data_IF_370165218383
#
_entry.id   IF_370165218383
#
_cell.length_a   1.000
_cell.length_b   1.000
_cell.length_c   1.000
_cell.angle_alpha   90.00
_cell.angle_beta   90.00
_cell.angle_gamma   90.00
#
_symmetry.space_group_name_H-M   'P 1'
#
loop_
_entity.id
_entity.type
_entity.pdbx_description
1 polymer ?
#
# COMPACT_ATOMS: atom_id res chain seq x y z
N UNK A 1 13.57 26.46 13.93
CA UNK A 1 12.97 27.57 13.96
C UNK A 1 11.19 26.83 14.20
N UNK A 2 10.18 27.01 14.93
CA UNK A 2 8.93 26.21 14.92
C UNK A 2 7.23 27.28 14.93
N UNK A 3 6.91 26.54 14.50
CA UNK A 3 5.50 27.29 15.17
C UNK A 3 4.54 26.27 15.60
N UNK A 4 3.82 26.95 16.50
CA UNK A 4 2.78 26.42 17.47
C UNK A 4 1.44 26.38 17.29
N UNK A 5 0.19 25.59 16.76
CA UNK A 5 -0.78 25.45 16.49
C UNK A 5 -1.47 25.50 17.58
N UNK A 6 -2.49 26.37 18.38
CA UNK A 6 -3.38 26.18 19.94
C UNK A 6 -4.12 24.71 19.48
N UNK A 7 -4.40 24.04 20.70
CA UNK A 7 -5.51 23.21 20.92
C UNK A 7 -6.38 23.02 20.14
N UNK A 8 -6.99 22.32 19.84
CA UNK A 8 -8.44 22.73 19.42
C UNK A 8 -9.07 21.88 17.99
N UNK A 9 -10.18 22.52 17.37
CA UNK A 9 -10.64 21.54 16.03
C UNK A 9 -10.84 23.04 14.77
N UNK A 10 -9.87 22.64 13.78
CA UNK A 10 -9.76 23.31 12.22
C UNK A 10 -9.96 22.82 11.45
N UNK A 11 -11.22 23.44 10.32
CA UNK A 11 -11.84 22.76 9.38
C UNK A 11 -11.05 23.26 8.24
N UNK A 12 -10.73 22.27 7.46
CA UNK A 12 -10.90 22.38 5.88
C UNK A 12 -11.33 21.94 5.00
N UNK A 13 -11.94 23.31 3.92
CA UNK A 13 -12.50 22.55 2.46
C UNK A 13 -12.47 21.91 1.89
N UNK A 14 -13.01 22.12 0.56
CA UNK A 14 -13.09 21.37 -0.47
C UNK A 14 -11.30 21.67 -1.49
N UNK A 15 -10.87 19.80 -1.83
CA UNK A 15 -10.13 20.05 -2.33
C UNK A 15 -9.98 20.89 -3.55
N UNK A 16 -8.74 20.65 -5.19
CA UNK A 16 -8.87 21.13 -6.22
C UNK A 16 -8.24 19.95 -7.01
N UNK A 17 -8.14 20.13 -7.92
CA UNK A 17 -7.08 19.50 -9.19
C UNK A 17 -7.01 20.73 -9.92
N UNK A 18 -5.36 21.28 -10.48
CA UNK A 18 -4.72 21.88 -11.37
C UNK A 18 -3.91 21.24 -12.57
N UNK A 19 -3.03 21.92 -13.19
CA UNK A 19 -2.77 21.15 -14.26
C UNK A 19 -1.51 20.65 -14.04
N UNK A 20 -1.25 20.49 -12.62
CA UNK A 20 0.34 20.05 -11.95
C UNK A 20 -0.16 19.26 -10.70
N UNK A 21 -1.23 18.62 -10.72
CA UNK A 21 -1.82 17.50 -9.65
C UNK A 21 -2.92 18.11 -8.95
N UNK A 22 -2.92 17.74 -7.84
CA UNK A 22 -4.02 17.30 -6.81
C UNK A 22 -3.15 19.05 -6.16
N UNK A 23 -4.07 19.84 -5.19
CA UNK A 23 -4.00 20.67 -4.12
C UNK A 23 -4.52 20.19 -3.05
N UNK A 24 -3.89 20.47 -2.24
CA UNK A 24 -4.33 19.74 -0.87
C UNK A 24 -4.82 20.60 -0.40
N UNK A 25 -6.36 20.73 0.56
CA UNK A 25 -6.72 21.84 1.65
C UNK A 25 -6.03 22.63 2.90
N UNK A 26 -4.90 21.31 3.11
CA UNK A 26 -3.73 21.68 4.04
C UNK A 26 -2.58 21.59 3.04
N UNK A 27 -1.92 22.56 2.67
CA UNK A 27 -0.60 22.24 2.11
C UNK A 27 0.59 23.17 2.20
N UNK A 28 1.67 22.43 2.72
CA UNK A 28 2.67 23.18 2.67
C UNK A 28 3.91 22.63 1.24
N UNK A 29 3.85 24.09 0.72
CA UNK A 29 5.13 23.81 -0.20
C UNK A 29 6.25 24.64 -0.23
N UNK A 30 7.20 24.13 -1.30
CA UNK A 30 8.61 24.49 -1.31
C UNK A 30 9.46 25.06 -0.03
N UNK A 31 8.55 24.83 1.30
CA UNK A 31 9.74 24.99 2.70
C UNK A 31 10.81 24.52 2.66
N UNK A 32 11.94 24.98 2.41
CA UNK A 32 13.45 23.74 2.55
C UNK A 32 14.21 24.61 3.73
N UNK A 33 14.23 23.57 4.52
CA UNK A 33 15.20 23.68 5.54
C UNK A 33 16.39 23.06 5.05
N UNK A 34 17.48 23.32 6.01
CA UNK A 34 19.18 22.42 6.20
C UNK A 34 18.68 21.11 7.54
N UNK A 35 18.96 20.08 7.53
CA UNK A 35 19.17 19.27 8.19
C UNK A 35 19.84 19.25 9.56
N UNK A 36 20.65 20.47 10.06
CA UNK A 36 21.17 20.94 11.39
C UNK A 36 19.93 21.80 12.14
N UNK A 37 19.34 22.54 11.35
CA UNK A 37 17.97 23.10 11.60
C UNK A 37 16.88 22.96 10.77
N UNK A 38 16.11 22.11 11.34
CA UNK A 38 14.93 21.86 11.10
C UNK A 38 13.46 22.51 11.55
N UNK A 39 12.45 22.88 10.48
CA UNK A 39 11.21 23.79 10.97
C UNK A 39 10.80 22.65 11.64
N UNK A 40 9.51 22.68 12.77
CA UNK A 40 8.82 21.86 14.04
C UNK A 40 7.43 22.84 13.73
N UNK A 41 6.34 21.78 13.53
CA UNK A 41 4.99 22.39 13.53
C UNK A 41 4.36 21.75 14.65
N UNK A 42 4.06 22.35 15.70
CA UNK A 42 3.34 21.42 17.25
C UNK A 42 2.34 21.82 17.03
N UNK A 43 1.74 20.59 16.61
CA UNK A 43 0.08 20.13 16.97
C UNK A 43 -0.48 19.63 17.84
N UNK A 44 -0.16 19.58 19.00
CA UNK A 44 -0.50 18.32 19.93
C UNK A 44 -2.05 18.78 20.17
N UNK A 45 -2.70 18.45 20.82
CA UNK A 45 -4.20 18.89 20.89
C UNK A 45 -5.04 19.25 20.11
N UNK A 46 -4.22 19.18 18.37
CA UNK A 46 -5.18 19.74 17.51
C UNK A 46 -5.68 18.40 16.62
N UNK A 47 -6.98 18.87 16.06
CA UNK A 47 -7.45 18.00 15.34
C UNK A 47 -8.01 18.74 14.19
N UNK A 48 -7.36 18.45 13.07
CA UNK A 48 -7.81 18.83 11.55
C UNK A 48 -8.91 17.99 10.55
N UNK A 49 -9.76 18.62 10.55
CA UNK A 49 -11.28 17.83 10.26
C UNK A 49 -11.02 18.18 8.56
N UNK A 50 -11.40 17.44 7.83
CA UNK A 50 -11.41 17.69 6.26
C UNK A 50 -12.42 17.37 5.94
N UNK A 51 -13.45 18.29 5.02
CA UNK A 51 -14.82 18.21 4.62
C UNK A 51 -15.32 17.74 3.55
N UNK A 52 -16.38 16.64 3.47
CA UNK A 52 -16.27 15.69 2.69
C UNK A 52 -17.76 16.35 1.73
N UNK A 53 -17.84 16.94 0.77
CA UNK A 53 -19.01 17.50 0.07
C UNK A 53 -19.52 16.02 -0.64
N UNK A 54 -20.83 15.82 -0.95
CA UNK A 54 -21.65 14.83 -1.28
C UNK A 54 -21.26 14.61 -2.82
N UNK A 55 -20.97 15.95 -3.80
CA UNK A 55 -20.79 15.78 -4.91
C UNK A 55 -19.17 15.40 -5.36
N UNK A 56 -18.55 15.07 -4.25
CA UNK A 56 -17.27 14.81 -4.51
C UNK A 56 -16.73 13.40 -3.96
N UNK A 57 -17.98 12.50 -3.44
CA UNK A 57 -17.93 11.35 -2.87
C UNK A 57 -17.12 10.18 -4.08
N UNK A 58 -17.44 10.41 -5.08
CA UNK A 58 -17.03 9.38 -5.93
C UNK A 58 -15.84 8.99 -6.59
N UNK A 59 -14.95 10.22 -6.15
CA UNK A 59 -13.45 10.69 -7.03
C UNK A 59 -12.48 10.60 -5.52
N UNK A 60 -11.05 10.96 -5.97
CA UNK A 60 -10.35 10.48 -5.03
C UNK A 60 -9.73 11.94 -4.44
N UNK A 61 -9.42 11.59 -3.42
CA UNK A 61 -9.33 13.03 -2.33
C UNK A 61 -7.98 13.22 -1.61
N UNK A 62 -7.54 14.49 -1.12
CA UNK A 62 -6.69 14.95 -0.49
C UNK A 62 -6.62 15.71 0.34
N UNK A 63 -6.19 15.66 1.66
CA UNK A 63 -6.14 16.32 3.26
C UNK A 63 -4.92 17.34 2.98
N UNK A 64 -3.78 16.51 3.74
CA UNK A 64 -2.46 17.49 4.10
C UNK A 64 -1.38 16.91 3.08
N UNK A 65 -1.12 18.23 2.77
CA UNK A 65 0.48 18.19 1.70
C UNK A 65 1.49 18.41 1.82
N UNK A 66 2.67 18.06 1.68
CA UNK A 66 4.03 18.38 1.63
C UNK A 66 4.40 18.26 0.31
N UNK A 67 4.73 19.49 -0.13
CA UNK A 67 5.15 19.64 -1.20
C UNK A 67 6.37 19.96 -1.76
N UNK A 68 7.70 19.19 -2.10
CA UNK A 68 9.02 19.70 -2.19
C UNK A 68 9.44 20.60 -1.02
N UNK A 69 9.04 20.19 0.12
CA UNK A 69 9.74 20.50 1.24
C UNK A 69 11.03 19.87 1.91
N UNK A 70 11.96 20.23 2.50
CA UNK A 70 13.14 19.52 3.01
C UNK A 70 12.87 19.71 4.83
N UNK A 71 12.99 19.18 5.60
CA UNK A 71 13.60 18.87 7.20
C UNK A 71 12.48 19.48 7.74
N UNK A 72 11.35 19.41 7.32
CA UNK A 72 9.89 19.65 8.04
C UNK A 72 9.94 18.89 9.22
N UNK A 73 9.30 19.02 10.49
CA UNK A 73 8.59 17.93 11.62
C UNK A 73 6.74 18.65 12.03
N UNK A 74 6.27 17.00 12.07
CA UNK A 74 4.85 17.78 12.28
C UNK A 74 4.75 16.39 13.50
N UNK A 75 4.39 17.16 14.60
CA UNK A 75 4.32 16.44 16.16
C UNK A 75 2.62 16.72 16.62
N UNK A 76 2.35 15.48 16.78
CA UNK A 76 0.98 15.55 17.60
C UNK A 76 -0.48 15.88 16.99
N UNK A 77 -0.45 16.13 15.63
CA UNK A 77 -1.86 16.48 14.74
C UNK A 77 -2.87 15.21 14.70
N UNK A 78 -3.80 15.24 15.10
CA UNK A 78 -5.10 14.24 14.46
C UNK A 78 -5.60 14.74 13.25
N UNK A 79 -5.60 13.92 12.50
CA UNK A 79 -6.67 14.13 10.99
C UNK A 79 -8.02 13.61 11.20
N UNK A 80 -8.73 13.91 11.10
CA UNK A 80 -10.10 13.20 10.91
C UNK A 80 -11.14 14.02 9.42
N UNK A 81 -12.08 13.34 9.39
CA UNK A 81 -13.02 13.71 8.15
C UNK A 81 -14.92 13.74 8.43
N UNK A 82 -15.27 14.11 8.03
CA UNK A 82 -16.35 14.70 7.96
C UNK A 82 -17.76 15.06 6.75
N UNK A 83 -18.17 14.28 6.35
CA UNK A 83 -18.49 12.92 6.31
C UNK A 83 -17.51 12.05 6.47
N UNK A 84 -17.52 10.88 6.32
CA UNK A 84 -16.22 9.63 6.60
C UNK A 84 -15.94 9.35 5.30
N UNK A 85 -17.34 9.45 4.39
CA UNK A 85 -17.02 8.59 3.14
C UNK A 85 -16.83 7.42 2.89
N UNK A 86 -17.32 6.67 4.17
CA UNK A 86 -17.92 4.99 3.82
C UNK A 86 -19.32 4.91 4.30
N UNK A 87 -19.80 3.67 3.87
CA UNK A 87 -21.30 3.28 5.08
C UNK A 87 -20.33 1.59 5.29
N UNK A 88 -21.36 1.93 6.74
CA UNK A 88 -20.66 0.28 7.19
C UNK A 88 -21.97 -0.21 7.51
N UNK A 89 -22.08 -1.49 7.70
CA UNK A 89 -23.28 -2.91 8.50
C UNK A 89 -23.03 -3.89 8.86
N UNK A 90 -23.91 -4.25 9.48
CA UNK A 90 -24.08 -5.50 9.96
C UNK A 90 -25.03 -6.20 8.67
N UNK A 91 -24.52 -7.36 8.56
CA UNK A 91 -25.44 -8.06 7.66
C UNK A 91 -26.42 -8.62 8.19
N UNK A 92 -27.63 -8.55 7.79
CA UNK A 92 -29.18 -9.38 8.40
C UNK A 92 -29.71 -10.24 7.50
N UNK A 93 -29.06 -9.53 5.87
CA UNK A 93 -29.74 -10.79 5.19
C UNK A 93 -28.83 -10.83 3.73
N UNK A 94 -29.14 -11.87 3.13
CA UNK A 94 -28.17 -12.51 2.20
C UNK A 94 -28.98 -13.08 0.90
N UNK A 95 -29.57 -12.28 -0.23
CA UNK A 95 -30.47 -12.73 -1.21
C UNK A 95 -29.33 -13.19 -2.29
N UNK A 96 -29.32 -14.21 -2.60
CA UNK A 96 -28.48 -14.68 -3.42
C UNK A 96 -29.33 -14.48 -4.69
N UNK A 97 -30.47 -14.42 -4.70
CA UNK A 97 -31.22 -14.29 -6.29
C UNK A 97 -31.57 -13.13 -6.36
N UNK A 98 -31.53 -12.10 -5.88
CA UNK A 98 -31.53 -11.09 -5.77
C UNK A 98 -29.87 -10.38 -6.42
N UNK A 99 -29.25 -10.68 -5.96
CA UNK A 99 -27.80 -10.63 -6.23
C UNK A 99 -27.58 -9.36 -5.13
N UNK A 100 -27.96 -9.26 -3.92
CA UNK A 100 -28.19 -8.17 -2.73
C UNK A 100 -27.95 -8.62 -1.31
N UNK A 101 -27.40 -7.72 -0.66
CA UNK A 101 -26.65 -7.92 1.16
C UNK A 101 -27.50 -7.26 1.63
N UNK A 102 -28.75 -7.10 2.61
CA UNK A 102 -28.98 -6.48 3.71
C UNK A 102 -28.04 -5.83 4.75
N UNK A 103 -27.95 -5.16 4.89
CA UNK A 103 -27.20 -4.52 6.09
C UNK A 103 -28.24 -3.68 7.15
N UNK A 104 -27.95 -3.90 8.42
CA UNK A 104 -28.07 -2.61 9.53
C UNK A 104 -26.80 -1.57 9.24
N UNK A 105 -26.99 -0.41 9.60
CA UNK A 105 -26.19 0.43 9.68
C UNK A 105 -25.29 0.41 11.00
N UNK A 106 -24.18 0.98 11.06
CA UNK A 106 -23.47 0.31 12.91
C UNK A 106 -23.50 1.91 12.77
N UNK A 107 -23.53 1.89 13.91
CA UNK A 107 -23.27 3.04 15.14
C UNK A 107 -21.91 3.08 15.59
N UNK A 108 -21.20 2.69 15.03
CA UNK A 108 -19.40 2.85 15.22
C UNK A 108 -18.96 1.64 16.16
N UNK A 109 -19.51 0.92 16.68
CA UNK A 109 -18.82 0.07 17.43
C UNK A 109 -18.95 -1.47 17.07
N UNK A 110 -18.79 -1.13 15.57
CA UNK A 110 -18.58 -2.90 14.96
C UNK A 110 -17.53 -3.19 14.25
N UNK A 111 -16.89 -4.21 14.27
CA UNK A 111 -15.79 -4.67 13.59
C UNK A 111 -16.05 -5.98 12.69
N UNK A 112 -15.92 -6.15 11.35
CA UNK A 112 -16.24 -7.04 10.70
C UNK A 112 -15.28 -8.17 10.66
N UNK A 113 -15.02 -9.40 10.52
CA UNK A 113 -14.63 -10.42 10.20
C UNK A 113 -13.82 -10.08 9.03
N UNK A 114 -12.79 -10.27 8.57
CA UNK A 114 -11.44 -10.26 7.25
C UNK A 114 -11.87 -11.53 6.73
N UNK A 115 -12.18 -11.48 5.46
CA UNK A 115 -12.67 -12.91 4.68
C UNK A 115 -12.02 -12.62 3.40
N UNK A 116 -11.16 -14.04 2.54
CA UNK A 116 -10.39 -14.39 1.91
C UNK A 116 -11.39 -14.34 0.23
N UNK A 117 -12.01 -13.43 0.03
CA UNK A 117 -13.37 -13.35 -0.51
C UNK A 117 -13.26 -12.33 -1.75
N UNK A 118 -11.31 -11.87 -2.04
CA UNK A 118 -11.38 -11.30 -3.36
C UNK A 118 -9.98 -11.58 -3.77
N UNK A 119 -9.70 -13.09 -3.93
CA UNK A 119 -9.09 -13.58 -5.21
C UNK A 119 -9.87 -12.76 -6.48
N UNK A 120 -8.45 -12.01 -7.24
CA UNK A 120 -8.58 -12.02 -8.90
C UNK A 120 -9.70 -12.52 -9.49
N UNK A 121 -10.64 -11.35 -9.78
CA UNK A 121 -11.96 -12.28 -10.15
C UNK A 121 -13.20 -11.36 -10.40
N UNK A 122 -14.51 -11.86 -10.21
CA UNK A 122 -16.09 -11.47 -10.34
C UNK A 122 -16.76 -11.69 -9.11
N UNK A 123 -15.61 -12.85 -8.06
CA UNK A 123 -16.05 -12.77 -6.70
C UNK A 123 -16.31 -11.77 -5.49
N UNK A 124 -15.60 -10.61 -6.14
CA UNK A 124 -15.29 -9.49 -5.07
C UNK A 124 -16.63 -8.42 -5.03
N UNK A 125 -16.38 -7.91 -3.62
CA UNK A 125 -17.15 -6.89 -3.52
C UNK A 125 -17.83 -5.69 -4.16
N UNK A 126 -18.58 -5.67 -5.69
CA UNK A 126 -18.42 -4.76 -6.40
C UNK A 126 -19.82 -4.73 -6.22
N UNK A 127 -20.18 -3.30 -5.65
CA UNK A 127 -21.88 -2.56 -6.09
C UNK A 127 -22.36 -1.89 -6.84
N UNK A 128 -23.53 -1.81 -6.91
CA UNK A 128 -24.02 -0.91 -7.88
C UNK A 128 -24.64 -0.29 -7.36
N UNK A 129 -25.44 0.01 -6.40
CA UNK A 129 -25.80 1.29 -6.15
C UNK A 129 -26.51 0.63 -4.35
N UNK A 130 -26.85 1.23 -3.47
CA UNK A 130 -27.32 1.27 -1.54
C UNK A 130 -29.13 2.12 -2.33
N UNK A 131 -29.90 0.91 -1.95
CA UNK A 131 -31.44 1.90 -1.89
C UNK A 131 -31.76 1.02 -0.26
N UNK A 132 -32.81 1.51 0.41
CA UNK A 132 -34.03 1.53 1.63
C UNK A 132 -33.80 -0.44 1.75
N UNK A 133 -33.78 -0.71 2.79
CA UNK A 133 -34.29 -1.85 2.90
C UNK A 133 -35.29 -2.14 3.72
N UNK A 134 -35.48 -3.54 4.38
CA UNK A 134 -36.65 -4.17 4.69
C UNK A 134 -37.62 -3.47 5.71
N UNK A 135 -36.28 -2.98 6.58
CA UNK A 135 -36.64 -2.13 8.08
C UNK A 135 -35.85 -0.49 7.69
N UNK A 136 -36.09 0.68 8.72
CA UNK A 136 -35.81 1.91 8.65
C UNK A 136 -34.62 1.42 9.34
N UNK A 137 -33.49 2.08 8.98
CA UNK A 137 -31.95 1.87 9.65
C UNK A 137 -31.24 0.67 8.60
N UNK A 138 -32.19 0.12 7.46
CA UNK A 138 -31.20 -0.97 6.72
C UNK A 138 -31.66 -0.35 5.55
N UNK A 139 -30.27 -0.89 4.78
CA UNK A 139 -29.84 -0.87 3.34
C UNK A 139 -29.86 -2.49 2.54
N UNK A 140 -30.27 -2.65 1.19
CA UNK A 140 -30.28 -3.17 0.64
C UNK A 140 -28.96 -2.36 -0.39
N UNK A 141 -27.99 -3.38 -0.52
CA UNK A 141 -26.31 -3.33 -0.89
C UNK A 141 -26.86 -4.18 -2.32
N UNK A 142 -26.66 -3.57 -3.69
CA UNK A 142 -27.56 -4.20 -4.69
C UNK A 142 -25.66 -5.08 -5.41
N UNK A 143 -25.63 -5.52 -5.93
CA UNK A 143 -24.16 -6.03 -6.24
C UNK A 143 -23.89 -5.89 -7.79
N UNK A 144 -22.79 -5.45 -8.35
CA UNK A 144 -23.05 -5.57 -9.81
C UNK A 144 -23.26 -6.52 -10.38
N UNK A 145 -23.64 -6.77 -11.43
CA UNK A 145 -24.59 -7.83 -12.19
C UNK A 145 -23.18 -8.93 -12.44
N UNK A 146 -21.69 -8.28 -13.00
CA UNK A 146 -20.76 -9.29 -12.72
C UNK A 146 -20.04 -9.68 -11.72
N UNK A 147 -21.00 -9.56 -10.29
CA UNK A 147 -20.45 -9.89 -9.02
C UNK A 147 -20.73 -11.04 -8.91
N UNK A 148 -19.73 -11.99 -8.65
CA UNK A 148 -20.04 -13.53 -8.29
C UNK A 148 -20.18 -14.20 -6.45
N UNK A 149 -20.19 -12.81 -5.79
CA UNK A 149 -19.59 -13.08 -4.24
C UNK A 149 -20.41 -14.02 -3.59
N UNK A 150 -22.06 -14.06 -4.18
CA UNK A 150 -22.55 -14.36 -3.31
C UNK A 150 -23.06 -16.29 -3.99
N UNK A 151 -23.31 -16.18 -5.40
CA UNK A 151 -22.72 -17.68 -5.87
C UNK A 151 -21.75 -18.11 -5.10
N UNK A 152 -20.05 -17.35 -5.35
CA UNK A 152 -19.05 -18.46 -4.63
C UNK A 152 -18.92 -18.83 -2.97
N UNK A 153 -20.01 -17.61 -2.43
CA UNK A 153 -20.28 -17.66 -1.04
C UNK A 153 -20.99 -18.96 -0.92
N UNK A 154 -21.89 -19.30 -2.00
CA UNK A 154 -22.64 -20.65 -1.90
C UNK A 154 -22.20 -22.14 -2.50
N UNK A 155 -20.75 -21.46 -2.73
CA UNK A 155 -20.09 -22.91 -3.61
C UNK A 155 -19.69 -24.20 -2.41
N UNK A 156 -20.06 -24.95 -2.64
CA UNK A 156 -19.46 -26.53 -1.97
C UNK A 156 -18.40 -26.34 -1.68
N UNK A 157 -17.46 -26.33 -3.14
CA UNK A 157 -16.32 -26.54 -3.01
C UNK A 157 -15.48 -25.31 -2.47
N UNK A 158 -16.12 -24.11 -2.57
CA UNK A 158 -15.38 -22.78 -1.90
C UNK A 158 -15.68 -22.94 -0.26
N UNK A 159 -16.66 -23.66 0.33
CA UNK A 159 -16.97 -23.42 1.62
C UNK A 159 -16.11 -24.51 2.25
N UNK A 160 -16.07 -25.49 1.53
CA UNK A 160 -15.03 -27.61 1.96
C UNK A 160 -13.41 -26.58 2.16
N UNK A 161 -12.94 -25.20 1.45
CA UNK A 161 -11.29 -24.84 0.85
C UNK A 161 -11.87 -23.79 2.40
N UNK A 162 -12.43 -23.01 2.16
CA UNK A 162 -12.29 -21.56 3.03
C UNK A 162 -12.82 -21.45 4.28
N UNK A 163 -13.79 -22.47 4.56
CA UNK A 163 -14.80 -22.85 6.14
C UNK A 163 -15.27 -20.55 6.45
N UNK A 164 -15.32 -20.57 7.51
CA UNK A 164 -15.91 -19.48 7.90
C UNK A 164 -15.28 -18.90 7.35
N UNK A 165 -13.96 -18.59 7.58
CA UNK A 165 -12.83 -17.29 7.14
C UNK A 165 -12.96 -17.28 5.80
N UNK A 166 -13.47 -17.68 5.17
CA UNK A 166 -14.01 -17.01 3.44
C UNK A 166 -15.19 -17.07 3.11
N UNK A 167 -16.54 -17.41 4.16
CA UNK A 167 -17.94 -17.19 3.74
C UNK A 167 -18.64 -16.06 4.44
N UNK A 168 -19.64 -15.39 3.54
CA UNK A 168 -20.23 -13.93 4.43
C UNK A 168 -21.30 -15.21 5.07
N UNK A 169 -22.03 -13.93 5.76
CA UNK A 169 -22.99 -15.23 6.87
C UNK A 169 -23.98 -13.64 7.56
N UNK A 170 -25.13 -14.42 8.05
CA UNK A 170 -25.83 -12.85 8.45
C UNK A 170 -25.21 -13.25 9.89
N UNK A 171 -24.94 -11.76 10.06
CA UNK A 171 -24.33 -11.10 11.56
C UNK A 171 -23.03 -10.46 11.51
N UNK A 172 -22.21 -10.93 10.11
CA UNK A 172 -21.13 -9.76 9.34
C UNK A 172 -21.24 -8.64 9.51
N UNK A 173 -19.82 -8.20 9.16
CA UNK A 173 -19.59 -7.15 8.54
C UNK A 173 -19.45 -5.94 7.14
N UNK A 174 -20.21 -5.38 7.05
CA UNK A 174 -19.55 -5.23 5.02
C UNK A 174 -19.41 -3.73 5.64
N UNK A 175 -18.26 -3.33 4.94
CA UNK A 175 -17.77 -1.70 4.62
C UNK A 175 -17.83 -1.49 3.15
N UNK A 176 -19.00 -0.63 2.69
CA UNK A 176 -19.29 0.17 1.56
C UNK A 176 -18.50 1.37 1.41
N UNK A 177 -17.52 1.40 0.52
CA UNK A 177 -16.44 2.25 0.26
C UNK A 177 -17.31 3.53 -0.67
N UNK A 178 -17.11 4.49 -0.70
CA UNK A 178 -17.41 5.50 -1.51
C UNK A 178 -16.67 6.14 -2.36
N UNK A 179 -15.65 6.32 -1.86
CA UNK A 179 -14.55 7.30 -2.29
C UNK A 179 -12.83 6.76 -1.71
N UNK A 180 -11.82 7.27 -2.20
CA UNK A 180 -10.69 7.14 -1.88
C UNK A 180 -9.71 8.54 -1.45
N UNK A 181 -8.33 8.23 -0.70
CA UNK A 181 -8.23 9.87 -0.27
C UNK A 181 -6.38 9.63 -0.22
N UNK A 182 -6.19 10.05 -0.26
CA UNK A 182 -4.35 10.59 0.81
C UNK A 182 -4.68 11.54 2.02
N UNK A 183 -4.17 10.99 2.92
CA UNK A 183 -4.74 11.52 3.85
C UNK A 183 -3.42 12.83 4.25
N UNK A 184 -2.13 12.17 4.02
CA UNK A 184 -1.20 12.69 3.91
C UNK A 184 -0.17 12.66 2.61
N UNK A 185 -0.21 13.31 1.74
CA UNK A 185 0.90 13.46 0.71
C UNK A 185 1.80 13.81 0.79
N UNK A 186 3.35 13.27 0.49
CA UNK A 186 4.50 13.79 0.27
C UNK A 186 5.01 13.25 -0.63
N UNK A 187 5.21 14.83 -1.55
CA UNK A 187 5.68 14.68 -2.82
C UNK A 187 6.85 15.36 -2.82
N UNK A 188 8.07 14.74 -3.51
CA UNK A 188 9.17 15.03 -3.87
C UNK A 188 10.27 15.79 -2.29
N UNK A 189 10.14 15.75 -1.62
CA UNK A 189 10.40 16.08 -0.22
C UNK A 189 11.82 15.07 0.52
N UNK A 190 12.31 15.69 1.28
CA UNK A 190 13.62 15.47 2.04
C UNK A 190 13.53 15.34 3.55
N UNK A 191 13.68 14.06 3.73
CA UNK A 191 14.05 14.06 5.42
C UNK A 191 13.01 14.95 6.59
N UNK A 192 11.66 14.73 5.87
CA UNK A 192 10.03 14.77 6.57
C UNK A 192 10.66 14.10 7.95
N UNK A 193 9.48 14.57 8.96
CA UNK A 193 9.44 13.62 9.97
C UNK A 193 7.94 14.07 10.43
N UNK A 194 7.15 12.76 10.95
CA UNK A 194 5.87 12.89 11.61
C UNK A 194 6.19 12.02 13.00
N UNK A 195 6.02 12.70 14.09
CA UNK A 195 6.07 12.21 15.33
C UNK A 195 4.53 12.28 16.34
N UNK A 196 3.78 11.15 16.39
CA UNK A 196 2.82 11.24 17.10
C UNK A 196 1.59 12.12 16.49
N UNK A 197 1.84 11.71 15.53
CA UNK A 197 0.35 11.44 14.35
C UNK A 197 -0.26 10.81 13.85
N UNK A 198 -1.77 10.99 14.32
CA UNK A 198 -2.96 10.39 14.24
C UNK A 198 -3.62 10.78 12.99
N UNK A 199 -3.95 9.71 12.17
CA UNK A 199 -4.85 9.34 11.41
C UNK A 199 -5.79 8.77 11.21
N UNK A 200 -7.45 9.67 11.25
CA UNK A 200 -8.77 8.81 11.23
C UNK A 200 -9.28 9.05 10.32
N UNK A 201 -9.09 9.31 9.01
CA UNK A 201 -9.56 9.49 7.82
C UNK A 201 -9.67 8.51 7.10
N UNK A 202 -10.88 7.92 6.83
CA UNK A 202 -11.36 7.11 6.32
C UNK A 202 -11.05 7.17 4.60
N UNK A 203 -10.24 5.58 3.92
CA UNK A 203 -9.71 5.93 2.87
C UNK A 203 -8.48 6.30 2.30
N UNK A 204 -7.77 7.34 3.83
CA UNK A 204 -6.39 7.66 4.03
C UNK A 204 -5.04 7.50 3.94
N UNK A 205 -4.88 6.67 2.85
CA UNK A 205 -3.57 6.59 2.58
C UNK A 205 -2.54 7.84 3.18
N UNK A 206 -1.38 7.65 3.50
CA UNK A 206 -0.19 8.05 3.52
C UNK A 206 0.83 7.94 2.49
N UNK A 207 0.75 8.88 1.41
CA UNK A 207 1.36 9.02 0.30
C UNK A 207 2.48 9.51 0.42
N UNK A 208 3.86 8.82 0.00
CA UNK A 208 5.39 9.67 -0.17
C UNK A 208 5.36 9.01 -1.77
N UNK A 209 5.51 10.20 -2.54
CA UNK A 209 5.96 10.02 -3.66
C UNK A 209 7.45 10.93 -4.27
N UNK A 210 8.78 10.23 -4.91
CA UNK A 210 9.53 10.94 -5.37
C UNK A 210 10.13 11.86 -4.41
N UNK A 211 11.79 12.48 -4.83
CA UNK A 211 12.29 13.53 -3.74
C UNK A 211 13.60 12.42 -3.06
N UNK A 212 14.57 13.19 -2.17
CA UNK A 212 15.69 12.24 -1.48
C UNK A 212 14.91 11.77 -0.75
N UNK A 213 13.34 11.68 -0.34
CA UNK A 213 12.86 10.46 0.93
C UNK A 213 13.60 10.20 2.07
N UNK A 214 13.87 9.58 2.57
CA UNK A 214 14.73 9.46 4.29
C UNK A 214 13.84 10.12 4.86
N UNK A 215 12.24 9.62 4.84
CA UNK A 215 11.19 10.32 5.96
C UNK A 215 11.19 9.58 7.31
N UNK A 216 10.92 10.14 8.11
CA UNK A 216 10.34 9.35 10.00
C UNK A 216 8.82 10.00 10.28
N UNK A 217 8.41 8.02 10.55
CA UNK A 217 7.17 8.10 10.99
C UNK A 217 7.74 7.67 12.40
N UNK A 218 6.93 8.67 13.50
CA UNK A 218 7.77 7.49 14.62
C UNK A 218 5.92 7.83 15.55
N UNK A 219 6.03 6.86 16.04
CA UNK A 219 4.52 6.87 17.26
C UNK A 219 3.50 7.06 16.52
N UNK A 220 3.40 6.71 15.44
CA UNK A 220 2.11 7.42 14.45
C UNK A 220 1.07 6.26 14.50
N UNK A 221 -0.35 6.30 14.43
CA UNK A 221 -1.58 5.52 14.43
C UNK A 221 -2.34 5.78 13.19
N UNK A 222 -2.57 4.70 12.61
CA UNK A 222 -3.62 4.72 11.02
C UNK A 222 -4.25 4.18 11.25
N UNK A 223 -5.68 4.15 11.13
CA UNK A 223 -6.52 3.20 12.21
C UNK A 223 -8.10 3.93 12.56
N UNK A 224 -9.20 3.07 12.05
CA UNK A 224 -10.21 4.37 12.73
C UNK A 224 -10.18 4.50 14.11
N UNK A 225 -10.78 6.06 14.17
CA UNK A 225 -11.13 6.80 16.17
C UNK A 225 -12.00 5.47 16.69
N UNK A 226 -11.48 5.64 17.97
CA UNK A 226 -11.92 4.50 18.46
C UNK A 226 -13.80 4.87 18.59
N UNK A 227 -14.30 3.54 18.66
CA UNK A 227 -15.87 4.07 18.85
C UNK A 227 -16.71 4.40 17.44
N UNK A 228 -15.80 4.39 16.31
CA UNK A 228 -15.76 4.63 15.01
C UNK A 228 -16.09 3.47 14.09
N UNK A 229 -16.04 3.66 12.88
CA UNK A 229 -16.45 2.99 11.99
C UNK A 229 -15.15 2.20 11.74
N UNK A 230 -14.53 0.90 11.46
CA UNK A 230 -13.72 0.04 11.84
C UNK A 230 -12.81 -0.04 10.65
N UNK A 231 -13.45 0.25 9.31
CA UNK A 231 -12.57 0.21 7.97
C UNK A 231 -11.87 0.99 7.58
N UNK A 232 -10.83 1.22 7.37
CA UNK A 232 -9.67 2.29 6.63
C UNK A 232 -9.61 2.38 5.17
N UNK A 233 -10.01 1.09 4.39
CA UNK A 233 -10.06 1.28 3.02
C UNK A 233 -8.74 1.70 2.15
N UNK A 234 -8.58 1.02 1.20
CA UNK A 234 -7.08 1.62 0.69
C UNK A 234 -6.00 1.28 1.28
N UNK A 235 -5.29 1.90 0.82
CA UNK A 235 -3.44 1.55 1.43
C UNK A 235 -3.38 2.25 2.45
N UNK A 236 -2.65 1.58 3.69
CA UNK A 236 -2.11 2.36 4.56
C UNK A 236 -1.11 3.23 4.51
N UNK A 237 0.03 2.89 3.92
CA UNK A 237 1.28 3.70 3.16
C UNK A 237 1.73 2.88 2.28
N UNK A 238 1.71 4.23 1.35
CA UNK A 238 2.66 3.71 -0.25
C UNK A 238 3.58 4.75 -0.14
N UNK A 239 4.68 3.99 -0.63
CA UNK A 239 6.13 4.76 -0.49
C UNK A 239 6.24 4.44 -2.26
N UNK A 240 6.78 5.67 -3.27
CA UNK A 240 6.94 5.30 -4.55
C UNK A 240 8.11 6.04 -4.70
N UNK A 241 8.93 5.14 -5.40
CA UNK A 241 10.11 6.22 -5.68
C UNK A 241 10.99 6.99 -5.52
N UNK A 242 11.53 6.91 -4.02
CA UNK A 242 12.38 8.25 -3.32
C UNK A 242 13.66 7.32 -3.83
N UNK A 243 14.67 8.42 -3.54
CA UNK A 243 16.05 7.78 -3.00
C UNK A 243 16.45 6.96 -1.67
N UNK A 244 15.88 7.64 -0.49
CA UNK A 244 15.99 6.66 0.28
C UNK A 244 14.87 6.90 1.03
N UNK A 245 14.50 5.08 1.19
CA UNK A 245 13.13 4.93 1.79
C UNK A 245 12.89 5.81 3.41
N UNK A 246 11.65 4.91 3.47
CA UNK A 246 11.30 6.20 4.92
C UNK A 246 11.58 4.73 6.46
N UNK A 247 11.59 5.35 7.42
CA UNK A 247 12.21 4.86 8.81
C UNK A 247 10.55 4.86 9.37
N UNK A 248 9.68 3.48 9.95
CA UNK A 248 8.55 3.26 10.81
C UNK A 248 8.98 2.74 11.83
N UNK A 249 8.56 3.72 12.91
CA UNK A 249 9.10 3.50 14.25
C UNK A 249 8.10 3.52 15.40
N UNK A 250 7.94 2.62 16.12
CA UNK A 250 6.25 2.22 16.64
C UNK A 250 5.03 2.75 16.00
N UNK A 251 5.11 2.66 15.57
CA UNK A 251 3.90 2.72 14.37
C UNK A 251 2.51 1.93 14.37
N UNK A 252 1.13 1.96 14.66
CA UNK A 252 0.01 1.17 14.48
C UNK A 252 -0.81 1.53 13.04
N UNK A 253 -0.67 0.09 12.46
CA UNK A 253 -1.70 0.62 11.25
C UNK A 253 -2.93 -0.94 11.56
N UNK A 254 -3.69 -0.34 11.45
CA UNK A 254 -5.15 -0.75 11.28
C UNK A 254 -5.96 -1.13 10.07
N UNK A 255 -6.74 -1.99 9.85
CA UNK A 255 -8.01 -2.47 8.96
C UNK A 255 -7.93 -1.79 7.45
N UNK A 256 -6.82 -1.71 6.96
CA UNK A 256 -6.64 -1.46 5.69
C UNK A 256 -7.40 -2.28 4.83
N UNK A 257 -8.17 -2.04 3.48
CA UNK A 257 -8.68 -2.88 2.73
C UNK A 257 -7.56 -2.85 1.31
N UNK A 258 -6.46 -2.53 1.47
CA UNK A 258 -5.62 -3.02 0.15
C UNK A 258 -4.46 -3.13 1.28
N UNK A 259 -3.18 -2.79 0.82
CA UNK A 259 -2.07 -2.77 1.53
C UNK A 259 -1.74 -2.19 2.43
N UNK A 260 -1.35 -2.73 3.64
CA UNK A 260 -0.60 -2.44 4.81
C UNK A 260 0.37 -1.49 4.53
N UNK A 261 1.38 -1.41 3.98
CA UNK A 261 2.46 -1.35 3.22
C UNK A 261 2.88 -1.54 1.50
N UNK A 262 2.87 -0.67 1.30
CA UNK A 262 3.53 -1.28 -0.57
C UNK A 262 5.05 -0.07 -0.63
N UNK A 263 5.42 -0.81 -0.89
CA UNK A 263 7.16 -0.35 -1.35
C UNK A 263 7.69 -0.11 -2.24
N UNK A 264 7.73 0.67 -3.52
CA UNK A 264 8.18 0.53 -4.75
C UNK A 264 8.43 1.36 -5.47
N UNK A 265 9.72 1.11 -6.53
CA UNK A 265 10.03 1.75 -7.23
C UNK A 265 8.93 2.07 -8.63
N UNK A 266 9.75 2.36 -9.69
CA UNK A 266 9.03 2.91 -10.90
C UNK A 266 9.65 2.03 -12.38
N UNK A 267 8.66 0.73 -12.94
CA UNK A 267 9.94 0.79 -14.19
C UNK A 267 9.63 1.52 -15.66
N UNK A 268 10.86 1.24 -16.43
CA UNK A 268 10.75 2.30 -17.72
C UNK A 268 10.70 0.85 -18.49
N UNK A 269 9.27 0.88 -18.89
CA UNK A 269 9.14 0.14 -20.37
C UNK A 269 9.38 0.88 -21.55
N UNK A 270 10.40 0.12 -21.95
CA UNK A 270 10.64 1.16 -23.16
C UNK A 270 9.96 0.66 -24.91
N UNK A 271 9.43 1.59 -25.41
CA UNK A 271 8.62 1.75 -26.49
C UNK A 271 8.91 1.62 -27.80
N UNK A 272 10.51 2.36 -27.93
CA UNK A 272 11.71 1.97 -29.15
C UNK A 272 12.95 2.65 -28.82
N UNK A 273 13.73 2.32 -29.55
CA UNK A 273 15.30 2.81 -29.21
C UNK A 273 15.52 3.32 -31.06
N UNK A 274 16.63 4.44 -30.65
CA UNK A 274 17.19 4.45 -32.20
C UNK A 274 18.53 5.20 -31.76
N UNK A 275 19.45 4.47 -31.91
CA UNK A 275 20.63 4.89 -31.77
C UNK A 275 21.11 5.06 -29.99
N UNK A 276 21.29 5.73 -30.09
CA UNK A 276 21.62 5.66 -27.96
C UNK A 276 20.26 6.52 -27.61
N UNK A 277 19.31 6.60 -28.05
CA UNK A 277 18.38 6.88 -27.32
C UNK A 277 17.15 6.13 -26.99
N UNK A 278 16.42 5.69 -25.73
CA UNK A 278 15.51 5.27 -25.79
C UNK A 278 14.30 6.00 -25.22
N UNK A 279 12.96 5.49 -25.90
CA UNK A 279 11.90 6.11 -25.40
C UNK A 279 11.10 5.38 -24.54
N UNK A 280 10.31 5.62 -23.83
CA UNK A 280 10.08 4.90 -22.57
C UNK A 280 8.30 5.13 -23.01
N UNK A 281 7.57 3.81 -22.57
CA UNK A 281 6.17 4.09 -23.08
C UNK A 281 5.18 5.21 -22.12
N UNK A 282 3.99 5.85 -23.26
CA UNK A 282 3.13 6.71 -22.66
C UNK A 282 2.99 6.65 -21.13
N UNK A 283 3.11 7.09 -20.35
CA UNK A 283 2.76 7.14 -18.95
C UNK A 283 4.01 6.46 -17.32
N UNK A 284 4.72 6.00 -18.53
CA UNK A 284 5.81 5.71 -17.71
C UNK A 284 6.59 6.74 -16.52
N UNK A 285 6.66 6.55 -15.41
CA UNK A 285 6.68 7.80 -13.98
C UNK A 285 8.14 7.09 -13.33
N UNK A 286 9.06 6.22 -14.32
CA UNK A 286 10.36 6.16 -13.71
C UNK A 286 11.25 7.17 -13.88
N UNK A 287 11.49 7.80 -12.81
CA UNK A 287 12.50 8.84 -12.72
C UNK A 287 14.06 9.12 -12.96
N UNK A 288 14.50 9.72 -13.78
CA UNK A 288 15.80 9.77 -14.34
C UNK A 288 16.86 10.75 -14.60
N UNK A 289 17.56 11.13 -14.14
CA UNK A 289 18.86 12.42 -14.56
C UNK A 289 20.06 11.96 -15.42
N UNK A 290 20.73 12.62 -15.87
CA UNK A 290 22.28 12.91 -16.41
C UNK A 290 22.61 12.10 -14.98
N UNK A 291 23.47 11.43 -15.25
CA UNK A 291 24.62 10.40 -14.59
C UNK A 291 23.97 9.26 -13.63
N UNK A 292 22.61 9.02 -13.90
CA UNK A 292 21.92 8.23 -13.45
C UNK A 292 22.67 6.57 -14.08
N UNK A 293 22.56 5.32 -13.35
CA UNK A 293 23.27 4.03 -14.09
C UNK A 293 21.68 3.61 -14.02
N UNK A 294 21.39 2.81 -14.78
CA UNK A 294 19.82 2.10 -15.77
C UNK A 294 20.65 0.61 -15.36
N UNK A 295 19.56 -0.22 -15.02
CA UNK A 295 20.16 -1.66 -15.14
C UNK A 295 18.75 -2.05 -16.42
N UNK A 296 19.17 -2.90 -17.16
CA UNK A 296 18.08 -2.99 -17.99
C UNK A 296 17.71 -4.54 -17.84
N UNK A 297 16.35 -4.88 -18.43
CA UNK A 297 16.49 -6.53 -18.48
C UNK A 297 14.65 -7.07 -19.21
N UNK A 298 15.57 -7.77 -20.28
CA UNK A 298 14.20 -8.73 -21.21
C UNK A 298 13.28 -9.14 -20.11
N UNK A 299 11.93 -8.48 -20.35
CA UNK A 299 10.64 -8.38 -20.01
C UNK A 299 9.44 -9.96 -19.97
N UNK A 300 10.57 -10.54 -20.60
CA UNK A 300 9.54 -12.07 -20.93
C UNK A 300 10.34 -12.86 -19.96
N UNK A 301 11.39 -12.78 -19.57
CA UNK A 301 12.58 -13.56 -18.88
C UNK A 301 13.16 -13.22 -17.52
N UNK A 302 13.20 -11.84 -17.51
CA UNK A 302 14.04 -11.35 -16.81
C UNK A 302 15.66 -11.32 -16.19
N UNK A 303 15.87 -11.77 -17.76
CA UNK A 303 17.37 -12.09 -17.98
C UNK A 303 18.11 -10.38 -18.17
N UNK A 304 19.01 -10.13 -17.14
CA UNK A 304 19.79 -8.84 -17.25
C UNK A 304 19.91 -8.88 -18.75
N UNK A 305 20.37 -7.42 -19.30
CA UNK A 305 20.22 -7.09 -20.49
C UNK A 305 21.90 -5.89 -20.42
N UNK A 306 22.15 -5.68 -19.36
CA UNK A 306 23.48 -5.50 -18.93
C UNK A 306 22.87 -3.55 -17.88
N UNK A 307 24.12 -2.47 -18.04
CA UNK A 307 23.64 -1.30 -18.13
C UNK A 307 24.07 -0.64 -18.67
N UNK A 308 23.42 0.87 -18.38
CA UNK A 308 24.30 2.44 -19.37
C UNK A 308 23.77 3.35 -18.40
N UNK A 309 24.71 4.59 -18.46
CA UNK A 309 24.68 5.63 -17.74
C UNK A 309 23.49 6.71 -18.68
N UNK A 310 22.79 7.29 -18.20
CA UNK A 310 22.08 8.28 -19.16
C UNK A 310 22.91 9.39 -19.21
N UNK A 311 22.88 10.33 -20.39
CA UNK A 311 23.85 11.61 -20.66
C UNK A 311 22.77 12.88 -20.80
N UNK A 312 21.72 12.49 -21.05
CA UNK A 312 20.53 13.47 -21.06
C UNK A 312 19.09 13.00 -20.96
N UNK A 313 18.55 14.05 -20.77
CA UNK A 313 16.81 13.55 -20.19
C UNK A 313 15.71 14.08 -20.86
N UNK A 314 14.71 13.67 -21.82
CA UNK A 314 13.92 14.91 -22.40
C UNK A 314 12.56 14.13 -22.31
N UNK A 315 11.44 14.95 -22.49
CA UNK A 315 10.27 14.20 -22.20
C UNK A 315 10.12 12.97 -22.50
N UNK A 316 9.58 11.66 -22.02
CA UNK A 316 9.56 10.10 -22.31
C UNK A 316 10.94 9.42 -22.95
N UNK A 317 11.82 10.17 -23.01
CA UNK A 317 13.20 9.98 -23.70
C UNK A 317 14.10 10.02 -23.17
N UNK A 318 15.31 9.15 -22.76
CA UNK A 318 16.42 9.32 -22.42
C UNK A 318 17.94 8.58 -23.48
N UNK A 319 18.67 9.74 -23.38
CA UNK A 319 19.89 9.42 -24.07
C UNK A 319 21.02 8.41 -22.92
N UNK A 320 21.66 7.57 -23.60
CA UNK A 320 22.39 6.25 -22.72
C UNK A 320 23.66 7.00 -23.34
N UNK A 321 24.96 6.50 -22.53
CA UNK A 321 26.02 6.26 -22.75
C UNK A 321 26.91 5.78 -23.56
N UNK A 322 25.77 4.69 -24.43
CA UNK A 322 25.96 3.07 -25.25
C UNK A 322 24.96 3.26 -26.12
N UNK A 323 25.08 2.77 -27.21
CA UNK A 323 23.70 1.88 -28.59
C UNK A 323 22.74 1.65 -27.26
N UNK A 324 21.97 1.52 -28.05
CA UNK A 324 20.60 1.08 -27.41
C UNK A 324 19.13 -0.27 -28.01
N UNK A 325 20.35 -0.13 -29.26
CA UNK A 325 19.49 -1.19 -30.38
C UNK A 325 19.33 -2.33 -29.54
N UNK A 326 20.00 -3.10 -28.51
CA UNK A 326 19.59 -4.53 -27.99
C UNK A 326 18.84 -4.02 -27.02
N UNK A 327 17.82 -3.00 -26.49
CA UNK A 327 17.72 -2.61 -25.32
C UNK A 327 15.57 -2.07 -25.81
N UNK A 328 15.56 -3.01 -27.37
CA UNK A 328 14.13 -2.89 -27.95
C UNK A 328 13.35 -3.74 -27.04
N UNK A 329 12.53 -3.11 -26.44
CA UNK A 329 11.31 -3.69 -26.01
C UNK A 329 11.56 -4.39 -24.06
N UNK A 330 12.80 -3.74 -23.81
CA UNK A 330 13.33 -4.35 -22.50
C UNK A 330 12.32 -3.13 -21.18
N UNK A 331 12.83 -3.81 -20.11
CA UNK A 331 12.16 -3.10 -19.14
C UNK A 331 13.89 -2.35 -18.25
N UNK A 332 13.65 -1.01 -18.04
CA UNK A 332 14.25 -0.22 -17.15
C UNK A 332 14.33 -0.23 -15.85
N UNK A 333 15.26 -0.22 -14.96
CA UNK A 333 15.04 0.07 -13.37
C UNK A 333 16.17 1.12 -13.09
N UNK A 334 15.69 2.10 -12.56
CA UNK A 334 16.61 3.13 -11.85
C UNK A 334 16.86 2.77 -10.23
N UNK A 335 18.50 2.23 -10.11
CA UNK A 335 18.30 1.92 -8.85
C UNK A 335 18.25 2.95 -7.78
N UNK A 336 18.83 4.21 -8.33
CA UNK A 336 18.19 5.60 -6.94
C UNK A 336 17.22 5.59 -6.93
N UNK A 337 16.29 5.30 -7.57
CA UNK A 337 14.52 5.84 -6.95
C UNK A 337 13.67 4.49 -6.70
N UNK A 338 14.42 3.41 -5.64
CA UNK A 338 14.05 2.32 -5.46
C UNK A 338 13.63 2.25 -3.83
N UNK A 339 13.64 3.18 -3.26
CA UNK A 339 13.33 3.24 -1.43
C UNK A 339 14.49 2.71 -1.31
N UNK A 340 15.78 3.00 -1.42
CA UNK A 340 16.89 1.76 -0.88
C UNK A 340 17.01 2.25 0.66
N UNK A 341 16.63 1.27 1.54
CA UNK A 341 17.51 1.71 2.59
C UNK A 341 16.69 1.92 3.87
N UNK A 342 15.34 1.34 3.56
CA UNK A 342 14.14 1.75 4.49
C UNK A 342 14.30 0.92 5.33
N UNK A 343 13.32 1.35 6.62
CA UNK A 343 13.36 0.01 8.41
C UNK A 343 11.71 0.57 8.51
N UNK A 344 11.51 -0.60 8.53
CA UNK A 344 10.05 -0.57 10.22
C UNK A 344 10.35 -1.30 10.56
N UNK A 345 10.25 -0.96 12.53
CA UNK A 345 10.63 -1.50 13.35
C UNK A 345 9.57 -0.95 14.76
N UNK A 346 9.32 -2.09 15.39
CA UNK A 346 8.76 -1.74 16.46
C UNK A 346 6.81 -1.64 16.25
N UNK A 347 6.58 -2.37 15.34
CA UNK A 347 5.09 -1.24 14.25
C UNK A 347 4.20 -2.51 14.85
N UNK A 348 3.01 -2.41 14.65
CA UNK A 348 1.71 -3.01 15.42
C UNK A 348 1.09 -3.01 13.56
N UNK A 349 1.13 -4.36 12.94
CA UNK A 349 -0.09 -4.61 11.90
C UNK A 349 -1.10 -5.45 11.87
N UNK A 350 -2.15 -4.79 12.40
CA UNK A 350 -3.75 -5.53 12.20
C UNK A 350 -4.61 -5.54 11.17
N UNK A 351 -5.26 -6.86 10.81
CA UNK A 351 -6.37 -6.56 9.89
C UNK A 351 -6.71 -5.97 9.13
N UNK A 352 -5.58 -6.38 7.84
CA UNK A 352 -5.71 -5.85 6.62
C UNK A 352 -6.03 -7.21 6.13
N UNK A 353 -7.00 -6.41 4.91
CA UNK A 353 -7.43 -7.22 3.65
C UNK A 353 -6.15 -7.95 2.95
N UNK A 354 -5.72 -7.36 2.50
CA UNK A 354 -4.59 -7.58 1.46
C UNK A 354 -3.63 -8.28 2.05
N UNK A 355 -2.04 -7.34 1.42
CA UNK A 355 -1.11 -7.74 1.91
C UNK A 355 0.01 -6.67 2.28
N UNK A 356 0.96 -7.04 2.97
CA UNK A 356 1.87 -6.12 2.94
C UNK A 356 3.18 -6.20 2.02
N UNK A 357 3.27 -5.46 1.34
CA UNK A 357 4.34 -5.44 0.09
C UNK A 357 5.45 -4.46 0.03
N UNK A 358 6.33 -5.20 -0.34
CA UNK A 358 7.71 -4.86 -0.36
C UNK A 358 7.92 -4.66 -2.07
N UNK A 359 8.03 -3.99 -3.01
CA UNK A 359 8.58 -4.50 -4.99
C UNK A 359 9.55 -3.83 -4.91
N UNK A 360 10.12 -2.99 -4.54
CA UNK A 360 11.48 -2.02 -3.88
C UNK A 360 12.05 -2.26 -3.51
N UNK A 361 13.53 -1.91 -3.35
CA UNK A 361 14.48 -1.31 -2.56
C UNK A 361 16.01 -2.33 -2.36
N UNK A 362 16.98 -1.84 -2.28
CA UNK A 362 17.96 -2.56 -1.80
C UNK A 362 18.64 -2.02 -0.17
N UNK A 363 19.02 -2.99 0.85
CA UNK A 363 19.29 -3.76 2.06
C UNK A 363 17.83 -2.93 3.07
N UNK A 364 16.89 -2.90 2.80
CA UNK A 364 15.44 -2.76 4.08
C UNK A 364 15.65 -3.83 4.69
N UNK A 365 15.42 -3.41 5.82
CA UNK A 365 14.95 -3.95 7.44
C UNK A 365 13.83 -4.00 8.08
N UNK A 366 13.17 -4.79 8.05
CA UNK A 366 11.98 -5.34 8.55
C UNK A 366 12.07 -6.22 10.37
N UNK A 367 11.73 -5.17 11.37
CA UNK A 367 12.30 -6.08 12.46
C UNK A 367 11.02 -5.56 13.68
N UNK A 368 11.10 -6.57 14.79
CA UNK A 368 10.54 -6.43 15.92
C UNK A 368 9.23 -6.01 15.52
N UNK A 369 8.43 -6.41 14.57
CA UNK A 369 6.74 -6.17 14.55
C UNK A 369 6.27 -7.24 14.57
N UNK A 370 4.77 -6.98 15.06
CA UNK A 370 3.67 -8.10 14.91
C UNK A 370 2.53 -7.68 13.83
N UNK A 371 2.54 -8.92 13.08
CA UNK A 371 1.67 -8.78 12.02
C UNK A 371 0.16 -9.79 12.53
N UNK A 372 -0.70 -9.46 12.93
CA UNK A 372 -1.90 -10.07 13.30
C UNK A 372 -2.98 -10.27 12.04
N UNK A 373 -3.52 -11.36 12.06
CA UNK A 373 -4.99 -11.33 10.57
C UNK A 373 -5.00 -10.75 9.83
N UNK A 374 -3.78 -10.92 8.82
CA UNK A 374 -3.24 -10.33 7.45
C UNK A 374 -3.65 -11.33 6.18
N UNK A 375 -4.58 -10.85 5.47
CA UNK A 375 -5.55 -11.53 4.94
C UNK A 375 -4.39 -12.32 3.34
N UNK A 376 -3.33 -11.47 2.50
CA UNK A 376 -2.57 -11.96 1.96
C UNK A 376 -1.21 -12.28 2.08
N UNK A 377 -1.17 -11.92 3.14
CA UNK A 377 0.78 -12.20 3.71
C UNK A 377 1.68 -10.79 4.02
N UNK A 378 2.72 -11.29 3.68
CA UNK A 378 3.80 -10.02 3.91
C UNK A 378 4.60 -10.52 2.54
N UNK A 379 4.74 -9.98 1.68
CA UNK A 379 5.18 -10.39 0.17
C UNK A 379 6.38 -8.96 -0.36
N UNK A 380 7.44 -9.97 -0.54
CA UNK A 380 8.56 -9.00 -1.09
C UNK A 380 8.47 -9.48 -2.83
N UNK A 381 7.89 -8.85 -3.63
CA UNK A 381 7.26 -9.39 -4.60
C UNK A 381 7.70 -8.44 -5.71
N UNK A 382 8.29 -8.67 -6.68
CA UNK A 382 8.64 -7.83 -7.76
C UNK A 382 8.20 -8.32 -8.92
N UNK A 383 7.62 -7.56 -9.60
CA UNK A 383 6.99 -8.17 -11.30
C UNK A 383 6.97 -7.31 -11.97
N UNK A 384 6.76 -8.13 -13.62
CA UNK A 384 6.75 -6.83 -14.95
C UNK A 384 5.31 -7.03 -15.32
N UNK A 385 3.95 -6.98 -14.89
CA UNK A 385 2.71 -7.06 -15.25
C UNK A 385 2.27 -5.99 -14.94
N UNK A 386 2.71 -5.15 -13.80
CA UNK A 386 2.43 -3.62 -13.20
C UNK A 386 2.75 -2.86 -13.94
N UNK A 387 2.02 -2.22 -14.75
CA UNK A 387 1.95 -1.16 -15.76
C UNK A 387 3.32 -0.05 -15.27
N UNK A 388 3.40 0.05 -14.16
CA UNK A 388 4.44 1.24 -13.92
C UNK A 388 5.34 0.82 -12.57
N UNK A 389 4.09 0.08 -11.48
CA UNK A 389 4.97 -0.01 -10.13
C UNK A 389 5.67 -1.45 -10.04
N UNK A 390 6.94 -1.18 -9.54
CA UNK A 390 8.43 -1.72 -9.69
C UNK A 390 9.58 -1.98 -8.78
N UNK A 391 10.77 -2.70 -9.06
CA UNK A 391 11.82 -2.90 -8.48
C UNK A 391 12.08 -3.77 -8.35
N UNK A 392 13.55 -4.31 -7.65
CA UNK A 392 13.84 -5.61 -7.11
C UNK A 392 14.27 -5.44 -5.71
N UNK A 393 13.73 -6.62 -5.23
CA UNK A 393 14.06 -6.71 -3.70
C UNK A 393 15.78 -7.36 -3.66
N UNK A 394 16.99 -6.37 -2.86
CA UNK A 394 17.86 -7.12 -2.70
C UNK A 394 18.53 -6.52 -1.32
N UNK A 395 19.25 -7.80 -0.62
CA UNK A 395 19.62 -7.93 0.45
C UNK A 395 18.34 -7.18 1.89
N UNK A 396 17.39 -7.80 1.46
CA UNK A 396 16.23 -7.26 2.37
C UNK A 396 16.46 -8.29 3.75
N UNK A 397 15.97 -7.82 5.15
CA UNK A 397 16.30 -8.23 6.34
C UNK A 397 14.78 -8.33 6.63
N UNK A 398 14.32 -9.15 7.86
CA UNK A 398 13.09 -10.18 8.22
C UNK A 398 14.01 -10.86 9.23
N UNK A 399 13.69 -9.72 10.80
CA UNK A 399 14.07 -9.84 11.90
C UNK A 399 13.22 -10.00 12.92
N UNK A 400 13.02 -11.37 13.91
CA UNK A 400 12.45 -10.94 14.92
C UNK A 400 11.18 -10.47 14.74
N UNK A 401 10.64 -10.49 13.52
CA UNK A 401 8.97 -10.15 13.77
C UNK A 401 8.12 -11.11 14.60
N UNK A 402 6.80 -11.37 14.76
CA UNK A 402 5.38 -11.72 14.36
C UNK A 402 4.12 -12.24 13.54
N UNK A 403 4.20 -13.37 12.96
CA UNK A 403 3.09 -13.54 11.99
C UNK A 403 2.37 -14.36 12.69
N UNK A 404 0.90 -13.73 13.09
CA UNK A 404 0.10 -14.46 13.45
C UNK A 404 -1.58 -14.51 12.84
N UNK A 405 -1.45 -15.62 12.79
CA UNK A 405 -2.98 -15.82 11.79
C UNK A 405 -2.92 -14.63 10.71
N UNK A 406 -1.91 -15.00 9.78
CA UNK A 406 -1.48 -14.49 8.48
C UNK A 406 -1.78 -15.38 7.38
N UNK A 407 -2.23 -14.73 5.89
CA UNK A 407 -2.78 -15.40 5.07
C UNK A 407 -3.16 -16.54 5.30
N UNK A 408 -4.40 -16.63 6.41
CA UNK A 408 -5.47 -17.54 6.69
C UNK A 408 -6.32 -18.68 5.81
N UNK A 409 -6.12 -19.01 4.68
CA UNK A 409 -6.72 -19.59 3.40
C UNK A 409 -5.46 -20.43 2.95
N UNK A 410 -6.41 -21.75 2.13
CA UNK A 410 -5.56 -22.59 1.38
C UNK A 410 -4.31 -22.39 0.28
N UNK A 411 -4.30 -21.34 -0.24
CA UNK A 411 -3.17 -20.85 -1.04
C UNK A 411 -2.40 -20.18 -0.36
N UNK A 412 -2.63 -19.92 1.07
CA UNK A 412 -1.76 -18.00 1.48
C UNK A 412 -0.49 -18.94 1.74
N UNK A 413 0.60 -17.44 1.66
CA UNK A 413 1.99 -17.51 2.51
C UNK A 413 2.22 -16.55 3.30
N UNK A 414 2.59 -16.89 4.71
CA UNK A 414 2.40 -15.91 5.86
C UNK A 414 3.75 -14.89 4.88
N UNK A 415 4.78 -15.39 4.81
CA UNK A 415 6.07 -15.00 4.12
C UNK A 415 6.51 -15.34 2.78
N UNK A 416 5.95 -14.60 1.85
CA UNK A 416 6.11 -14.97 0.72
C UNK A 416 7.46 -13.84 0.23
N UNK A 417 8.10 -14.04 -1.09
CA UNK A 417 8.93 -13.33 -1.76
C UNK A 417 8.84 -13.64 -3.50
N UNK A 418 9.21 -13.11 -4.51
CA UNK A 418 9.52 -13.46 -5.76
C UNK A 418 9.78 -12.91 -6.80
N UNK A 419 9.90 -13.28 -8.22
CA UNK A 419 9.77 -12.69 -9.03
C UNK A 419 8.78 -13.55 -10.08
N UNK A 420 7.86 -12.17 -11.15
CA UNK A 420 7.27 -12.46 -11.93
C UNK A 420 7.28 -11.96 -12.73
N UNK A 421 7.85 -12.41 -14.49
CA UNK A 421 7.66 -11.59 -15.73
C UNK A 421 6.34 -11.82 -16.22
N UNK A 422 6.50 -10.82 -17.04
CA UNK A 422 5.31 -10.32 -18.21
C UNK A 422 4.34 -11.82 -18.39
N UNK A 423 4.42 -12.94 -18.90
CA UNK A 423 3.91 -14.23 -19.16
C UNK A 423 4.37 -15.38 -18.61
N UNK A 424 4.52 -14.83 -16.97
CA UNK A 424 5.59 -15.73 -15.95
C UNK A 424 5.92 -16.88 -16.73
N UNK A 425 6.82 -16.61 -17.44
CA UNK A 425 7.90 -17.28 -18.28
C UNK A 425 9.78 -16.65 -17.14
N UNK A 426 9.46 -16.32 -16.35
CA UNK A 426 10.64 -15.68 -15.67
C UNK A 426 11.21 -17.14 -15.14
N UNK A 427 12.69 -17.06 -15.43
CA UNK A 427 13.47 -17.92 -15.27
C UNK A 427 14.77 -17.58 -14.30
N UNK A 428 15.15 -16.30 -14.36
CA UNK A 428 16.25 -15.59 -13.59
C UNK A 428 15.86 -15.40 -12.14
N UNK A 429 16.59 -15.86 -11.37
CA UNK A 429 16.20 -14.97 -9.93
C UNK A 429 17.08 -13.51 -9.83
N UNK A 430 15.75 -12.75 -9.67
CA UNK A 430 15.83 -11.21 -9.53
C UNK A 430 16.38 -10.99 -8.30
N UNK A 431 15.30 -11.25 -7.20
CA UNK A 431 15.64 -11.25 -6.06
C UNK A 431 16.84 -11.72 -5.37
N UNK A 432 17.50 -11.41 -4.34
CA UNK A 432 18.81 -11.64 -3.74
C UNK A 432 19.16 -11.43 -2.50
N UNK A 433 19.78 -12.17 -1.67
CA UNK A 433 20.29 -11.93 -0.50
C UNK A 433 19.20 -11.60 0.61
N UNK A 434 18.17 -12.70 0.95
CA UNK A 434 17.19 -12.30 1.70
C UNK A 434 17.60 -13.04 2.85
N UNK A 435 17.38 -12.28 4.24
CA UNK A 435 17.69 -13.00 5.74
C UNK A 435 16.08 -12.70 6.19
N UNK A 436 16.03 -14.53 6.60
CA UNK A 436 14.84 -14.70 7.70
C UNK A 436 15.32 -14.76 9.00
N UNK A 437 15.75 -14.26 9.77
CA UNK A 437 15.51 -14.81 11.38
C UNK A 437 14.77 -14.31 12.18
N UNK A 438 15.00 -15.49 13.42
CA UNK A 438 14.16 -15.37 14.91
C UNK A 438 12.82 -14.76 14.70
N UNK A 439 12.08 -15.22 13.19
CA UNK A 439 10.79 -14.51 13.30
C UNK A 439 9.82 -15.77 13.94
N UNK A 440 8.38 -15.85 14.48
CA UNK A 440 7.56 -16.70 14.86
C UNK A 440 6.41 -16.36 14.06
N UNK A 441 6.09 -17.50 13.21
CA UNK A 441 4.97 -17.76 12.65
C UNK A 441 4.05 -18.94 13.48
N UNK A 442 2.64 -18.25 14.06
CA UNK A 442 1.61 -18.59 14.46
C UNK A 442 0.62 -18.93 13.80
N UNK A 443 0.17 -20.00 13.90
CA UNK A 443 -1.19 -19.98 13.08
C UNK A 443 -0.88 -19.02 11.90
N UNK A 444 -0.01 -19.61 10.75
CA UNK A 444 -0.15 -18.74 9.36
C UNK A 444 -1.17 -20.06 8.81
N UNK A 445 -1.39 -19.25 7.01
CA UNK A 445 -1.86 -20.65 6.24
C UNK A 445 -1.60 -21.59 5.60
N UNK A 446 -1.82 -21.85 4.55
CA UNK A 446 -0.75 -23.36 4.28
C UNK A 446 0.77 -23.09 4.41
N UNK A 447 1.11 -22.35 4.25
CA UNK A 447 3.01 -22.01 4.02
C UNK A 447 3.11 -20.91 5.19
N UNK A 448 4.22 -20.68 5.94
CA UNK A 448 4.94 -19.65 6.59
C UNK A 448 5.75 -18.88 5.86
N UNK A 449 6.55 -19.61 5.26
CA UNK A 449 7.67 -19.05 3.87
C UNK A 449 7.70 -19.67 3.13
N UNK A 450 7.36 -19.02 1.71
CA UNK A 450 7.69 -19.30 0.36
C UNK A 450 8.58 -18.24 -0.73
N UNK A 451 9.70 -18.76 -1.00
CA UNK A 451 10.28 -18.48 -1.93
C UNK A 451 10.56 -18.73 -3.48
N UNK A 452 10.16 -18.16 -4.07
CA UNK A 452 10.58 -18.57 -5.51
C UNK A 452 11.37 -17.68 -6.73
N UNK A 453 12.53 -17.86 -7.12
CA UNK A 453 13.22 -17.26 -7.95
C UNK A 453 14.37 -15.95 -7.04
N UNK A 454 14.91 -16.30 -6.11
CA UNK A 454 15.42 -16.03 -5.14
C UNK A 454 17.13 -16.42 -5.16
N UNK A 455 17.71 -15.83 -5.46
CA UNK A 455 19.46 -16.22 -5.55
C UNK A 455 20.18 -15.46 -3.97
N UNK A 456 20.67 -16.43 -3.33
CA UNK A 456 21.22 -16.67 -1.78
C UNK A 456 20.30 -16.10 -0.64
N UNK A 457 20.79 -15.72 0.41
CA UNK A 457 20.57 -15.63 1.48
C UNK A 457 20.48 -16.80 2.50
N UNK A 458 19.53 -16.24 3.40
CA UNK A 458 19.58 -17.20 5.09
C UNK A 458 18.55 -17.45 5.64
N UNK A 459 17.41 -18.16 5.95
CA UNK A 459 16.44 -18.52 7.01
C UNK A 459 16.99 -19.26 8.19
N UNK A 460 17.03 -18.66 9.54
CA UNK A 460 17.46 -19.41 10.42
C UNK A 460 17.22 -18.73 11.97
N UNK A 461 16.74 -19.81 12.90
CA UNK A 461 16.37 -19.41 14.41
C UNK A 461 14.34 -19.34 14.46
N UNK A 462 14.08 -19.31 13.11
CA UNK A 462 12.55 -19.03 13.03
C UNK A 462 11.55 -20.05 14.08
N UNK A 463 10.62 -19.61 14.60
CA UNK A 463 9.68 -20.73 15.16
C UNK A 463 8.46 -20.39 14.30
N UNK A 464 8.01 -22.17 14.22
CA UNK A 464 6.10 -22.28 13.47
C UNK A 464 5.91 -22.80 14.51
N UNK A 465 4.62 -22.76 14.46
CA UNK A 465 3.27 -23.03 15.50
C UNK A 465 2.42 -23.21 14.64
N UNK A 466 1.68 -24.08 14.09
CA UNK A 466 0.44 -24.94 13.81
C UNK A 466 0.74 -24.40 12.13
N UNK A 467 2.02 -24.53 11.53
CA UNK A 467 2.49 -24.39 10.01
C UNK A 467 1.89 -25.50 9.28
N UNK A 468 1.70 -25.47 7.92
CA UNK A 468 1.48 -26.40 7.14
C UNK A 468 0.10 -28.13 7.19
N UNK A 469 -0.70 -27.46 8.59
CA UNK A 469 -2.08 -28.51 8.18
C UNK A 469 -3.11 -27.71 7.10
N UNK A 470 -4.19 -28.49 6.72
CA UNK A 470 -4.82 -28.38 6.03
C UNK A 470 -5.91 -28.07 7.35
N UNK A 471 -6.64 -26.31 6.76
CA UNK A 471 -7.73 -26.05 8.09
C UNK A 471 -8.86 -26.39 7.34
#
# INVERSE_FOLDING_TARGET
GEVRIPPGDYRFGKESWDKDGPVYPLEFRGLKRDAANPFRILAEGVTFWFDLPPDQAPSAHFALGFVECSHLTLEGATLDRDPRGCMEGRITQLDAAGNRIEIEAADGTFCAALYALQLRGPARLGYRNVEPGTQPGRYWVNLAEKSELLTTNQDPAWRSAYGEAGTLQVGDGLCLLHTTTTAIGVRNCTGMKFIGVRNHITKGCMRESGGGGGHLWKDCYFGPRRGTCHWQGSDGFLSGCMERGSTLDGCTLLHTTDDLINFNGLWGYIDKVSGRTITLRRGSEMPAHAGDRLNFFDKQTGAPLGTAVVESVSPQSLTLDRDAESLAGAVAENPRWQNNGWEIRACDFRDCYQRFLIQGGNGGTLRNCRFTRIGSGVCLDSNFFTNNEGGICRGIQVLDNVFEEVAIHPDGVALQAGFQSLNHKAGTPLLSKLTVKGNRFLNPGRRSIQFSLVAGGVITGNTFVNSGKPR
#
